data_IF_599919288251
#
_entry.id   IF_599919288251
#
_cell.length_a   1.000
_cell.length_b   1.000
_cell.length_c   1.000
_cell.angle_alpha   90.00
_cell.angle_beta   90.00
_cell.angle_gamma   90.00
#
_symmetry.space_group_name_H-M   'P 1'
#
loop_
_entity.id
_entity.type
_entity.pdbx_description
1 polymer ?
#
# COMPACT_ATOMS: atom_id res chain seq x y z
N UNK A 1 -27.06 -15.98 -23.32
CA UNK A 1 -27.14 -15.72 -22.45
C UNK A 1 -26.06 -16.28 -21.52
N UNK A 2 -25.22 -16.41 -21.48
CA UNK A 2 -24.42 -16.49 -19.57
C UNK A 2 -23.44 -15.10 -19.77
N UNK A 3 -24.00 -14.14 -18.47
CA UNK A 3 -23.10 -13.40 -17.40
C UNK A 3 -21.56 -14.31 -16.58
N UNK A 4 -20.34 -14.15 -17.04
CA UNK A 4 -19.89 -14.17 -15.71
C UNK A 4 -19.74 -13.50 -15.23
N UNK A 5 -20.19 -13.27 -14.08
CA UNK A 5 -19.95 -12.73 -12.55
C UNK A 5 -18.94 -12.91 -11.76
N UNK A 6 -17.94 -11.69 -11.86
CA UNK A 6 -16.62 -11.74 -11.01
C UNK A 6 -17.02 -11.79 -9.94
N UNK A 7 -16.33 -13.29 -9.03
CA UNK A 7 -16.95 -13.36 -7.80
C UNK A 7 -15.17 -12.86 -6.81
N UNK A 8 -15.37 -12.20 -5.76
CA UNK A 8 -14.22 -11.29 -5.11
C UNK A 8 -14.49 -11.71 -4.21
N UNK A 9 -14.02 -13.18 -3.70
CA UNK A 9 -13.82 -13.12 -1.90
C UNK A 9 -12.77 -12.03 -1.54
N UNK A 10 -13.77 -11.34 -0.54
CA UNK A 10 -13.11 -10.40 0.61
C UNK A 10 -12.67 -11.06 1.54
N UNK A 11 -11.19 -11.24 1.92
CA UNK A 11 -11.12 -11.88 3.19
C UNK A 11 -11.24 -10.22 4.10
N UNK A 12 -11.96 -10.83 5.35
CA UNK A 12 -12.17 -10.14 6.05
C UNK A 12 -11.41 -10.79 7.49
N UNK A 13 -10.44 -10.61 7.79
CA UNK A 13 -9.30 -10.93 9.46
C UNK A 13 -9.30 -9.86 10.28
N UNK A 14 -10.54 -10.21 12.06
CA UNK A 14 -10.93 -9.48 12.88
C UNK A 14 -9.54 -10.12 13.92
N UNK A 15 -8.50 -9.25 14.17
CA UNK A 15 -8.31 -9.64 15.60
C UNK A 15 -7.79 -8.00 16.17
N UNK A 16 -8.26 -6.85 17.00
CA UNK A 16 -9.04 -7.13 17.74
C UNK A 16 -7.81 -6.06 18.88
N UNK A 17 -8.50 -4.93 19.71
CA UNK A 17 -8.27 -3.63 20.90
C UNK A 17 -7.09 -3.42 20.69
N UNK A 18 -6.68 -2.21 21.13
CA UNK A 18 -7.09 -1.49 21.75
C UNK A 18 -6.09 0.04 21.96
N UNK A 19 -7.18 1.25 22.56
CA UNK A 19 -6.79 2.09 23.39
C UNK A 19 -5.80 3.13 23.12
N UNK A 20 -6.04 4.46 23.64
CA UNK A 20 -4.77 5.12 24.48
C UNK A 20 -4.76 6.55 22.96
N UNK A 21 -5.04 7.72 23.18
CA UNK A 21 -4.88 8.86 23.46
C UNK A 21 -3.60 9.92 23.69
N UNK A 22 -3.76 10.83 23.41
CA UNK A 22 -4.05 12.47 24.12
C UNK A 22 -3.79 13.21 23.36
N UNK A 23 -4.69 14.87 23.83
CA UNK A 23 -4.77 15.68 23.29
C UNK A 23 -4.22 16.69 24.17
N UNK A 24 -3.29 17.61 23.13
CA UNK A 24 -2.77 18.72 23.89
C UNK A 24 -2.75 19.98 22.78
N UNK A 25 -3.77 20.98 23.04
CA UNK A 25 -3.46 22.24 22.68
C UNK A 25 -2.59 22.86 23.44
N UNK A 26 -2.43 24.16 22.50
CA UNK A 26 -2.22 26.01 23.51
C UNK A 26 -2.57 27.04 23.20
N UNK A 27 -3.79 27.42 23.60
CA UNK A 27 -4.08 28.49 23.42
C UNK A 27 -3.35 29.83 23.49
N UNK A 28 -3.66 30.97 22.91
CA UNK A 28 -3.48 32.52 23.32
C UNK A 28 -4.15 33.52 22.79
N UNK A 29 -5.34 34.02 23.42
CA UNK A 29 -5.21 35.11 24.39
C UNK A 29 -6.21 36.29 22.64
N UNK A 30 -6.44 36.90 22.77
CA UNK A 30 -7.12 38.03 24.40
C UNK A 30 -8.77 38.83 23.68
N UNK A 31 -9.63 39.19 24.94
CA UNK A 31 -10.62 39.37 25.33
C UNK A 31 -11.41 40.37 24.92
N UNK A 32 -12.94 40.42 24.44
CA UNK A 32 -13.47 41.01 24.27
C UNK A 32 -14.97 40.67 25.35
N UNK A 33 -15.20 41.42 26.26
CA UNK A 33 -17.14 41.25 27.05
C UNK A 33 -18.11 42.02 26.29
N UNK A 34 -18.64 40.93 25.57
CA UNK A 34 -20.02 41.83 25.18
C UNK A 34 -21.09 40.21 25.77
N UNK A 35 -22.13 40.30 26.42
CA UNK A 35 -23.44 39.79 26.84
C UNK A 35 -24.13 39.70 25.43
N UNK A 36 -23.60 38.44 24.55
CA UNK A 36 -23.97 37.82 23.85
C UNK A 36 -24.01 36.29 23.63
N UNK A 37 -24.93 35.29 23.97
CA UNK A 37 -24.49 33.88 23.50
C UNK A 37 -24.71 33.87 22.43
N UNK A 38 -22.68 34.04 21.47
CA UNK A 38 -22.98 33.47 20.65
C UNK A 38 -22.78 32.22 20.11
N UNK A 39 -23.86 32.07 19.70
CA UNK A 39 -24.03 30.47 18.78
C UNK A 39 -23.08 30.54 17.79
N UNK A 40 -21.72 29.73 18.52
CA UNK A 40 -20.28 29.18 17.57
C UNK A 40 -21.09 28.38 16.74
N UNK A 41 -22.06 28.70 15.30
CA UNK A 41 -22.33 28.04 14.16
C UNK A 41 -21.36 27.02 14.09
N UNK A 42 -21.46 25.58 14.16
CA UNK A 42 -20.82 24.89 14.16
C UNK A 42 -20.62 24.80 12.65
N UNK A 43 -19.26 24.63 12.56
CA UNK A 43 -18.96 25.19 11.24
C UNK A 43 -19.05 23.85 10.46
N UNK A 44 -20.19 23.48 9.07
CA UNK A 44 -20.24 22.02 8.23
C UNK A 44 -19.63 21.68 8.44
N UNK A 45 -18.93 20.29 9.23
CA UNK A 45 -17.93 19.56 8.93
C UNK A 45 -17.51 19.13 7.35
N UNK A 46 -16.37 19.80 7.17
CA UNK A 46 -16.48 19.69 5.27
C UNK A 46 -16.47 18.41 5.30
N UNK A 47 -17.75 17.51 5.03
CA UNK A 47 -17.45 16.03 4.26
C UNK A 47 -16.64 16.33 3.57
N UNK A 48 -15.80 15.02 4.17
CA UNK A 48 -13.90 14.55 3.07
C UNK A 48 -14.62 14.13 2.49
N UNK A 49 -14.04 14.84 0.98
CA UNK A 49 -14.40 14.08 -0.17
C UNK A 49 -13.83 12.71 -0.20
N UNK A 50 -14.97 12.04 -1.12
CA UNK A 50 -14.53 10.57 -1.14
C UNK A 50 -12.95 10.93 -2.33
N UNK A 51 -12.44 9.93 -3.13
CA UNK A 51 -10.87 10.26 -3.50
C UNK A 51 -11.86 9.61 -4.86
N UNK A 52 -11.90 10.08 -6.36
CA UNK A 52 -12.20 9.96 -7.57
C UNK A 52 -11.62 8.70 -7.96
N UNK A 53 -12.00 7.78 -8.59
CA UNK A 53 -11.60 6.52 -9.13
C UNK A 53 -10.51 6.97 -10.05
N UNK A 54 -9.72 6.23 -10.57
CA UNK A 54 -8.48 6.42 -11.49
C UNK A 54 -7.51 7.43 -10.62
N UNK A 55 -7.66 8.32 -9.95
CA UNK A 55 -6.60 9.54 -9.28
C UNK A 55 -5.86 8.25 -8.74
N UNK A 56 -4.27 9.47 -8.84
CA UNK A 56 -3.33 9.00 -8.34
C UNK A 56 -3.13 9.72 -6.85
N UNK A 57 -2.66 8.79 -6.06
CA UNK A 57 -2.21 9.56 -4.65
C UNK A 57 -1.50 9.40 -4.03
N UNK A 58 -0.41 8.47 -4.50
CA UNK A 58 1.25 8.35 -4.23
C UNK A 58 1.72 7.76 -5.21
N UNK A 59 3.47 7.86 -5.25
CA UNK A 59 4.46 7.11 -6.19
C UNK A 59 5.02 6.50 -4.72
N UNK A 60 5.46 5.35 -4.61
CA UNK A 60 5.90 4.77 -3.96
C UNK A 60 7.64 4.30 -4.50
N UNK A 61 8.30 4.79 -4.23
CA UNK A 61 9.69 3.75 -4.40
C UNK A 61 10.17 2.65 -3.28
N UNK A 62 10.00 1.74 -3.69
CA UNK A 62 10.84 0.69 -2.18
C UNK A 62 11.42 0.28 -2.81
N UNK A 63 12.76 -0.02 -1.41
CA UNK A 63 14.28 0.23 -1.25
C UNK A 63 14.33 -1.65 -1.50
N UNK A 64 15.07 -1.61 -2.28
CA UNK A 64 15.66 -3.21 -1.84
C UNK A 64 16.73 -3.82 -1.17
N UNK A 65 16.27 -3.29 -0.42
CA UNK A 65 17.07 -3.40 1.06
C UNK A 65 16.23 -4.19 2.19
N UNK A 66 15.36 -4.54 1.91
CA UNK A 66 14.47 -5.00 3.26
C UNK A 66 13.77 -3.96 4.15
N UNK A 67 14.03 -2.86 3.86
CA UNK A 67 13.21 -1.59 4.72
C UNK A 67 12.09 -1.42 4.59
N UNK A 68 10.91 -1.56 5.59
CA UNK A 68 9.75 -1.21 5.41
C UNK A 68 9.60 0.64 5.06
N UNK A 69 8.76 0.74 3.73
CA UNK A 69 8.29 1.75 3.77
C UNK A 69 7.10 1.59 3.70
N UNK A 70 6.37 3.08 3.46
CA UNK A 70 4.72 3.26 4.44
C UNK A 70 3.68 3.90 2.88
N UNK A 71 2.84 3.47 2.24
CA UNK A 71 1.68 4.28 1.69
C UNK A 71 1.28 5.74 2.49
N UNK A 72 0.83 6.63 2.52
CA UNK A 72 0.05 7.78 2.94
C UNK A 72 -0.98 6.55 3.64
N UNK A 73 -1.53 7.51 4.81
CA UNK A 73 -2.68 7.07 5.24
C UNK A 73 -4.07 6.49 4.34
N UNK A 74 -4.44 5.26 4.19
CA UNK A 74 -5.59 4.97 3.13
C UNK A 74 -7.18 5.14 4.49
N UNK A 75 -7.54 6.24 3.53
CA UNK A 75 -9.12 6.35 4.34
C UNK A 75 -10.01 5.35 4.37
N UNK A 76 -10.69 5.01 5.47
CA UNK A 76 -11.43 3.90 6.01
C UNK A 76 -12.37 3.50 5.24
N UNK A 77 -12.66 2.03 4.28
CA UNK A 77 -13.54 2.39 3.53
C UNK A 77 -13.42 2.53 2.29
N UNK A 78 -12.53 3.37 2.00
CA UNK A 78 -12.02 3.98 0.47
C UNK A 78 -11.60 2.57 -0.02
N UNK A 79 -11.70 2.29 -1.38
CA UNK A 79 -11.32 1.36 -2.10
C UNK A 79 -10.34 1.80 -3.01
N UNK A 80 -8.99 1.46 -3.07
CA UNK A 80 -7.55 1.37 -3.79
C UNK A 80 -7.25 0.78 -4.74
N UNK A 81 -6.44 0.59 -5.78
CA UNK A 81 -5.50 -0.18 -6.45
C UNK A 81 -4.09 0.13 -5.97
N UNK A 82 -3.03 -0.60 -6.04
CA UNK A 82 -2.12 -0.74 -5.85
C UNK A 82 -0.94 -0.90 -6.90
N UNK A 83 -0.65 -0.63 -7.99
CA UNK A 83 0.17 -0.87 -8.99
C UNK A 83 1.35 -0.91 -8.71
N UNK A 84 2.06 -2.24 -8.83
CA UNK A 84 3.72 -2.37 -8.66
C UNK A 84 4.36 -2.49 -10.14
N UNK A 85 5.23 -1.54 -10.76
CA UNK A 85 5.83 -1.76 -11.31
C UNK A 85 7.33 -1.64 -11.56
N UNK A 86 7.98 -2.24 -12.08
CA UNK A 86 9.43 -2.75 -12.61
C UNK A 86 10.34 -3.64 -11.49
N UNK A 87 11.13 -3.46 -11.72
CA UNK A 87 12.15 -4.71 -10.92
C UNK A 87 13.45 -3.87 -10.19
N UNK A 88 13.63 -4.78 -9.13
CA UNK A 88 15.53 -4.64 -8.96
C UNK A 88 15.95 -5.82 -8.98
N UNK A 89 17.37 -5.65 -9.28
CA UNK A 89 18.70 -6.45 -9.35
C UNK A 89 18.95 -6.83 -7.94
N UNK A 90 18.93 -8.77 -8.10
CA UNK A 90 19.48 -9.31 -6.73
C UNK A 90 21.68 -9.26 -7.40
N UNK A 91 21.52 -9.33 -8.14
CA UNK A 91 23.22 -9.87 -8.83
C UNK A 91 23.26 -9.23 -10.23
N UNK A 92 24.02 -9.54 -10.89
CA UNK A 92 24.47 -9.49 -12.38
C UNK A 92 23.53 -10.42 -13.23
N UNK A 93 22.47 -11.35 -12.81
CA UNK A 93 22.00 -12.44 -14.09
C UNK A 93 20.41 -12.33 -12.97
N UNK A 94 20.22 -11.68 -11.61
CA UNK A 94 18.86 -12.26 -11.50
C UNK A 94 18.29 -10.40 -11.21
N UNK A 95 16.71 -10.58 -11.27
CA UNK A 95 15.85 -9.52 -10.99
C UNK A 95 14.96 -9.94 -10.14
N UNK A 96 14.01 -9.24 -9.07
CA UNK A 96 13.09 -9.45 -9.06
C UNK A 96 11.87 -8.49 -8.60
N UNK A 97 10.70 -8.95 -8.99
CA UNK A 97 9.68 -8.09 -9.47
C UNK A 97 8.87 -7.97 -7.99
N UNK A 98 7.24 -7.65 -8.04
CA UNK A 98 6.42 -7.85 -7.22
C UNK A 98 6.10 -8.80 -6.49
N UNK A 99 6.21 -10.13 -7.40
CA UNK A 99 5.87 -11.48 -6.91
C UNK A 99 7.44 -12.20 -6.85
N UNK A 100 8.07 -12.00 -7.78
CA UNK A 100 8.77 -13.20 -7.41
C UNK A 100 10.60 -12.58 -7.96
N UNK A 101 11.37 -13.50 -7.93
CA UNK A 101 12.98 -13.49 -9.17
C UNK A 101 12.63 -14.14 -10.32
N UNK A 102 13.48 -13.26 -11.05
CA UNK A 102 13.67 -14.26 -12.75
C UNK A 102 15.09 -14.40 -13.36
N UNK A 103 15.43 -14.90 -13.86
CA UNK A 103 16.88 -14.29 -14.70
C UNK A 103 16.43 -13.97 -16.11
N UNK A 104 17.37 -12.58 -16.19
CA UNK A 104 17.02 -12.00 -17.78
C UNK A 104 17.23 -12.95 -18.66
N UNK A 105 18.02 -13.79 -18.71
CA UNK A 105 18.13 -15.02 -19.99
C UNK A 105 16.50 -15.91 -19.72
N UNK A 106 16.05 -15.94 -18.77
CA UNK A 106 15.07 -16.77 -19.13
C UNK A 106 13.62 -16.07 -17.69
N UNK A 107 13.24 -15.17 -18.20
CA UNK A 107 12.23 -14.49 -17.19
C UNK A 107 11.02 -15.15 -17.41
N UNK A 108 10.54 -16.49 -18.20
CA UNK A 108 9.39 -17.32 -17.92
C UNK A 108 9.22 -18.19 -17.06
N UNK A 109 10.76 -18.04 -15.72
CA UNK A 109 10.47 -18.97 -14.81
C UNK A 109 10.86 -18.52 -13.92
N UNK A 110 10.00 -18.69 -13.25
CA UNK A 110 9.76 -17.33 -11.90
C UNK A 110 10.14 -18.59 -10.74
N UNK A 111 11.52 -17.73 -9.69
CA UNK A 111 11.81 -18.42 -8.37
C UNK A 111 11.50 -17.95 -7.53
N UNK A 112 10.64 -18.95 -6.46
CA UNK A 112 9.89 -18.16 -5.80
C UNK A 112 10.12 -18.02 -4.27
N UNK A 113 11.21 -18.77 -3.67
CA UNK A 113 12.38 -19.15 -2.67
C UNK A 113 13.77 -19.19 -3.11
N UNK A 114 13.90 -18.48 -2.28
CA UNK A 114 15.61 -18.45 -2.09
C UNK A 114 15.70 -18.60 -0.41
N UNK A 115 16.84 -19.82 -0.41
CA UNK A 115 17.30 -19.98 1.04
C UNK A 115 16.02 -20.00 2.14
N UNK A 116 14.85 -20.62 1.48
CA UNK A 116 13.78 -20.61 2.27
C UNK A 116 12.64 -19.26 2.34
N UNK A 117 13.21 -17.66 1.70
CA UNK A 117 12.56 -16.90 1.84
C UNK A 117 11.83 -17.00 0.34
N UNK A 118 10.26 -16.25 0.96
CA UNK A 118 9.68 -15.97 -0.03
C UNK A 118 9.73 -14.42 -0.57
N UNK A 119 10.35 -14.48 -2.11
CA UNK A 119 10.39 -13.58 -2.67
C UNK A 119 9.99 -12.91 -3.28
N UNK A 120 10.40 -11.21 -3.18
CA UNK A 120 9.32 -10.50 -3.78
C UNK A 120 8.54 -9.36 -3.19
N UNK A 121 7.64 -8.59 -3.29
CA UNK A 121 6.94 -7.52 -2.68
C UNK A 121 5.98 -7.66 -1.56
N UNK A 122 6.27 -7.65 -0.12
CA UNK A 122 5.09 -8.09 0.45
C UNK A 122 4.40 -6.42 1.17
N UNK A 123 2.78 -7.07 1.52
CA UNK A 123 2.23 -5.94 1.61
C UNK A 123 1.78 -6.35 3.15
N UNK A 124 1.74 -5.81 4.26
CA UNK A 124 1.65 -5.36 5.34
C UNK A 124 2.24 -6.51 5.80
N UNK A 125 3.57 -7.25 5.69
CA UNK A 125 3.88 -8.53 5.69
C UNK A 125 3.50 -10.09 5.53
N UNK A 126 2.18 -9.48 4.85
CA UNK A 126 1.68 -10.67 3.74
C UNK A 126 2.40 -10.96 2.26
N UNK A 127 2.66 -12.52 2.57
CA UNK A 127 3.43 -12.62 1.13
C UNK A 127 3.30 -12.49 -0.01
N UNK A 128 4.15 -12.14 -1.36
CA UNK A 128 4.23 -11.42 -2.64
C UNK A 128 2.70 -12.23 -3.51
N UNK A 129 2.67 -13.36 -3.24
CA UNK A 129 1.16 -14.30 -3.30
C UNK A 129 -0.70 -13.17 -3.92
N UNK A 130 -0.27 -12.20 -2.80
CA UNK A 130 -1.11 -11.25 -3.09
C UNK A 130 -1.84 -10.19 -4.28
N UNK A 131 -0.44 -10.37 -4.73
CA UNK A 131 -0.13 -9.91 -6.25
C UNK A 131 -0.87 -10.38 -7.67
N UNK A 132 -1.42 -12.00 -6.89
CA UNK A 132 -1.78 -12.77 -8.00
C UNK A 132 -0.93 -14.11 -8.72
N UNK A 133 -0.83 -13.76 -9.94
CA UNK A 133 0.46 -15.02 -10.14
C UNK A 133 1.41 -14.09 -11.20
N UNK A 134 2.12 -15.06 -11.40
CA UNK A 134 3.31 -13.98 -11.97
C UNK A 134 3.39 -13.66 -13.69
N UNK A 135 3.92 -12.29 -13.96
CA UNK A 135 3.62 -12.05 -15.16
C UNK A 135 4.55 -11.88 -15.65
N UNK A 136 5.06 -12.18 -17.39
CA UNK A 136 6.29 -11.33 -17.35
C UNK A 136 6.51 -10.45 -18.23
N UNK A 137 5.73 -9.10 -17.67
CA UNK A 137 5.27 -7.85 -17.98
C UNK A 137 5.73 -7.37 -16.55
N UNK A 138 6.11 -8.18 -15.87
CA UNK A 138 6.26 -7.05 -14.23
C UNK A 138 5.85 -6.29 -14.00
N UNK A 139 4.42 -6.05 -14.35
CA UNK A 139 3.28 -5.06 -13.72
C UNK A 139 2.08 -5.77 -13.19
N UNK A 140 1.74 -5.55 -11.53
CA UNK A 140 0.75 -6.04 -11.19
C UNK A 140 0.01 -5.24 -10.75
N UNK A 141 -1.46 -5.14 -10.23
CA UNK A 141 -2.45 -4.64 -9.57
C UNK A 141 -2.96 -5.13 -8.92
N UNK A 142 -3.32 -4.54 -7.49
CA UNK A 142 -4.40 -5.17 -6.50
C UNK A 142 -5.07 -4.46 -5.74
N UNK A 143 -6.44 -4.86 -5.72
CA UNK A 143 -7.33 -3.87 -5.10
C UNK A 143 -7.16 -3.84 -3.37
N UNK A 144 -7.07 -2.91 -2.46
CA UNK A 144 -7.34 -2.92 -0.99
C UNK A 144 -8.35 -1.57 -0.66
N UNK A 145 -8.96 -2.42 0.51
CA UNK A 145 -9.52 -1.13 1.34
C UNK A 145 -9.01 -0.64 2.30
N UNK A 146 -9.01 0.77 1.73
CA UNK A 146 -8.37 1.25 3.22
C UNK A 146 -9.19 1.12 4.33
N UNK A 147 -8.14 1.45 5.68
CA UNK A 147 -8.22 0.63 7.17
C UNK A 147 -8.09 2.02 8.21
N UNK A 148 -7.79 3.41 7.36
CA UNK A 148 -7.91 4.54 7.88
C UNK A 148 -6.52 4.11 9.04
N UNK A 149 -4.90 3.54 8.00
CA UNK A 149 -3.83 3.85 8.29
C UNK A 149 -2.97 3.11 6.88
N UNK A 150 -1.63 3.63 6.86
CA UNK A 150 -0.82 3.62 6.01
C UNK A 150 -1.21 1.68 6.09
N UNK A 151 -0.53 1.64 4.59
CA UNK A 151 -0.10 0.09 4.35
C UNK A 151 1.51 0.04 4.33
N UNK A 152 2.38 -1.01 4.69
CA UNK A 152 3.75 -1.25 5.42
C UNK A 152 3.71 -1.73 3.52
N UNK A 153 5.31 -1.80 2.96
CA UNK A 153 5.68 -1.83 1.36
C UNK A 153 6.90 -2.44 1.94
N UNK A 154 7.49 -4.02 1.46
CA UNK A 154 8.77 -4.47 2.54
C UNK A 154 9.13 -5.37 1.02
N UNK A 155 10.70 -5.63 0.52
CA UNK A 155 10.63 -6.15 -0.19
C UNK A 155 11.39 -7.55 0.20
N UNK A 156 11.03 -8.74 0.13
CA UNK A 156 11.64 -9.98 0.79
C UNK A 156 12.19 -10.62 -0.14
N UNK A 157 13.65 -10.22 0.39
CA UNK A 157 15.15 -11.10 -0.37
C UNK A 157 15.68 -12.20 0.80
N UNK A 158 16.45 -13.44 0.53
CA UNK A 158 17.63 -14.18 1.42
C UNK A 158 18.58 -13.13 1.54
N UNK A 159 19.01 -12.22 0.36
CA UNK A 159 20.45 -11.50 1.41
C UNK A 159 19.62 -9.83 -0.04
N UNK A 160 19.97 -8.80 1.29
CA UNK A 160 19.78 -7.43 0.75
C UNK A 160 21.13 -6.77 0.04
N UNK A 161 22.50 -7.54 0.55
CA UNK A 161 23.79 -6.51 0.48
C UNK A 161 24.20 -6.57 -0.94
N UNK A 162 23.52 -7.22 -1.82
CA UNK A 162 24.12 -7.40 -3.26
C UNK A 162 22.45 -6.51 -4.30
N UNK A 163 21.66 -6.11 -3.60
CA UNK A 163 20.55 -5.52 -4.58
C UNK A 163 20.57 -4.07 -4.97
N UNK A 164 20.36 -4.30 -5.93
CA UNK A 164 20.52 -2.16 -6.87
C UNK A 164 19.12 -2.21 -8.02
N UNK A 165 19.01 -0.45 -7.93
CA UNK A 165 17.64 -0.13 -8.83
C UNK A 165 16.59 -0.50 -7.31
N UNK A 166 15.23 -0.29 -8.32
CA UNK A 166 13.98 0.25 -7.24
C UNK A 166 12.72 -0.28 -7.62
N UNK A 167 11.76 -0.76 -7.61
CA UNK A 167 10.40 -1.18 -7.70
C UNK A 167 9.33 0.55 -7.40
N UNK A 168 8.47 0.98 -8.23
CA UNK A 168 7.60 1.58 -7.87
C UNK A 168 6.20 1.04 -7.53
N UNK A 169 5.61 1.66 -6.40
CA UNK A 169 3.94 1.43 -6.00
C UNK A 169 3.54 2.43 -6.29
N UNK A 170 2.52 2.71 -7.48
CA UNK A 170 1.50 3.60 -7.30
C UNK A 170 0.61 3.19 -6.68
N UNK A 171 -0.18 4.14 -5.80
CA UNK A 171 -1.65 4.00 -5.40
C UNK A 171 -2.82 4.79 -6.09
N UNK A 172 -3.58 4.12 -6.37
CA UNK A 172 -4.86 4.33 -7.33
C UNK A 172 -5.96 4.59 -6.42
N UNK A 173 -7.04 5.63 -6.62
CA UNK A 173 -8.41 5.74 -6.24
C UNK A 173 -9.13 4.47 -6.79
N UNK A 174 -9.36 3.54 -6.20
CA UNK A 174 -10.36 2.43 -6.66
C UNK A 174 -11.75 2.79 -6.82
N UNK A 175 -12.95 2.13 -7.62
CA UNK A 175 -14.40 2.36 -7.66
C UNK A 175 -14.87 1.65 -6.64
#
# INVERSE_FOLDING_TARGET
>A
METTTFDRTVKTLAADLSRRGVLRGVAAGLVAAATGTMAVADAPARKKRRCRPGKSIAFITVPATGALVFTPVLRKGQTYVLHATGFWATDGTFFNDAFARFAAKNPGQPILFDQGVRLGLAVDGLPPDLWGTYKTSHAYGMAVVGRGRALSLQFLDSAYGDNSRLLNVEVVCGR
#
